data_IF_964436568673
#
_entry.id   IF_964436568673
#
_cell.length_a   1.000
_cell.length_b   1.000
_cell.length_c   1.000
_cell.angle_alpha   90.00
_cell.angle_beta   90.00
_cell.angle_gamma   90.00
#
_symmetry.space_group_name_H-M   'P 1'
#
loop_
_entity.id
_entity.type
_entity.pdbx_description
1 polymer ?
#
# COMPACT_ATOMS: atom_id res chain seq x y z
N UNK A 1 -4.27 42.80 -53.52
CA UNK A 1 -3.83 41.71 -52.90
C UNK A 1 -3.22 41.78 -51.42
N UNK A 2 -3.80 41.18 -50.62
CA UNK A 2 -3.76 41.32 -49.23
C UNK A 2 -2.03 40.91 -48.74
N UNK A 3 -1.59 41.87 -47.61
CA UNK A 3 -0.79 41.80 -46.97
C UNK A 3 -1.53 41.65 -45.54
N UNK A 4 -1.05 39.85 -45.30
CA UNK A 4 -1.74 39.73 -43.62
C UNK A 4 -0.64 39.87 -42.69
N UNK A 5 -1.25 40.97 -42.31
CA UNK A 5 -0.62 41.05 -40.75
C UNK A 5 -0.95 40.39 -39.26
N UNK A 6 0.32 39.13 -39.05
CA UNK A 6 0.28 38.19 -38.05
C UNK A 6 -0.27 39.27 -36.93
N UNK A 7 -1.17 38.90 -35.97
CA UNK A 7 -1.35 39.37 -35.01
C UNK A 7 -0.42 38.57 -33.66
N UNK A 8 0.33 38.98 -32.93
CA UNK A 8 1.10 38.56 -31.74
C UNK A 8 0.44 38.82 -30.48
N UNK A 9 -0.13 37.70 -30.26
CA UNK A 9 -0.65 37.12 -29.08
C UNK A 9 0.38 37.40 -27.64
N UNK A 10 0.17 38.13 -26.55
CA UNK A 10 0.60 38.86 -25.35
C UNK A 10 0.79 37.34 -24.74
N UNK A 11 2.45 36.73 -24.38
CA UNK A 11 2.43 36.08 -23.43
C UNK A 11 1.96 36.63 -22.20
N UNK A 12 1.50 36.15 -20.98
CA UNK A 12 0.96 35.93 -19.83
C UNK A 12 2.84 36.52 -18.74
N UNK A 13 3.05 38.17 -18.97
CA UNK A 13 4.44 37.91 -18.19
C UNK A 13 4.30 37.40 -16.32
N UNK A 14 4.92 36.35 -16.18
CA UNK A 14 5.02 35.33 -15.25
C UNK A 14 5.68 36.92 -14.19
N UNK A 15 5.58 36.98 -12.95
CA UNK A 15 6.07 37.75 -12.07
C UNK A 15 7.04 37.57 -11.89
N UNK A 16 8.34 37.68 -11.86
CA UNK A 16 10.02 36.85 -11.90
C UNK A 16 10.12 37.38 -10.55
N UNK A 17 9.97 36.25 -9.70
CA UNK A 17 10.16 36.00 -8.09
C UNK A 17 11.91 36.04 -8.31
N UNK A 18 12.53 37.22 -7.45
CA UNK A 18 13.70 37.36 -7.39
C UNK A 18 14.10 35.85 -6.46
N UNK A 19 15.26 35.09 -6.71
CA UNK A 19 15.56 34.04 -5.93
C UNK A 19 16.28 34.68 -4.91
N UNK A 20 15.83 34.45 -3.67
CA UNK A 20 16.70 34.61 -2.48
C UNK A 20 17.99 33.81 -2.25
N UNK A 21 19.21 34.71 -2.40
CA UNK A 21 20.35 33.98 -3.04
C UNK A 21 20.52 32.89 -1.55
N UNK A 22 21.52 32.55 -1.91
CA UNK A 22 22.28 32.07 -0.55
C UNK A 22 22.61 32.21 0.60
N UNK A 23 21.78 31.21 2.07
CA UNK A 23 21.78 31.39 3.14
C UNK A 23 23.23 31.74 4.03
N UNK A 24 23.42 33.31 4.10
CA UNK A 24 24.75 33.73 4.75
C UNK A 24 24.23 34.31 6.50
N UNK A 25 25.32 33.81 7.88
CA UNK A 25 25.04 34.26 8.59
C UNK A 25 24.92 36.15 8.54
N UNK A 26 23.86 36.04 9.64
CA UNK A 26 23.96 37.65 9.37
C UNK A 26 22.90 38.36 8.59
N UNK A 27 21.85 37.80 7.75
CA UNK A 27 21.36 37.95 6.13
C UNK A 27 20.01 37.20 7.16
N UNK A 28 18.75 38.56 6.55
CA UNK A 28 17.59 38.11 7.27
C UNK A 28 16.99 37.47 6.12
N UNK A 29 16.41 35.79 6.47
CA UNK A 29 16.15 34.66 5.99
C UNK A 29 14.74 34.28 5.83
N UNK A 30 13.98 35.37 6.50
CA UNK A 30 12.35 35.10 6.59
C UNK A 30 11.95 36.20 4.83
N UNK A 31 11.13 35.96 4.50
CA UNK A 31 10.50 36.60 2.99
C UNK A 31 9.82 38.03 3.78
N UNK A 32 10.40 39.13 3.01
CA UNK A 32 10.31 40.53 3.33
C UNK A 32 8.78 40.76 3.44
N UNK A 33 8.00 40.93 4.50
CA UNK A 33 6.64 41.21 5.04
C UNK A 33 6.25 42.04 4.12
N UNK A 34 4.94 41.60 3.26
CA UNK A 34 4.86 42.37 2.12
C UNK A 34 3.24 43.08 3.01
N UNK A 35 3.16 44.08 2.86
CA UNK A 35 1.72 44.87 3.67
C UNK A 35 0.65 43.98 2.83
N UNK A 36 -0.43 44.15 4.71
CA UNK A 36 -1.43 43.35 4.31
C UNK A 36 -2.69 43.87 3.47
N UNK A 37 -3.08 42.81 2.88
CA UNK A 37 -3.48 42.96 1.40
C UNK A 37 -4.96 42.30 1.77
N UNK A 38 -6.16 42.64 2.30
CA UNK A 38 -7.90 41.98 2.08
C UNK A 38 -7.85 41.39 1.86
N UNK A 39 -7.39 41.19 0.15
CA UNK A 39 -7.91 40.47 -1.58
C UNK A 39 -6.90 39.57 -1.59
N UNK A 40 -6.00 39.74 -1.15
CA UNK A 40 -4.40 38.76 -1.77
C UNK A 40 -4.66 37.61 -0.98
N UNK A 41 -5.13 36.90 -2.01
CA UNK A 41 -5.20 35.61 -1.54
C UNK A 41 -6.54 35.11 -1.56
N UNK A 42 -7.60 35.58 -2.40
CA UNK A 42 -9.46 35.38 -2.84
C UNK A 42 -8.85 34.96 -4.02
N UNK A 43 -8.40 33.93 -4.48
CA UNK A 43 -8.94 32.88 -5.87
C UNK A 43 -10.14 33.24 -5.84
N UNK A 44 -10.76 33.14 -7.08
CA UNK A 44 -12.11 32.75 -7.14
C UNK A 44 -12.97 31.32 -7.37
N UNK A 45 -13.74 31.65 -7.00
CA UNK A 45 -14.52 30.24 -6.76
C UNK A 45 -14.42 28.88 -7.49
N UNK A 46 -14.68 29.48 -9.02
CA UNK A 46 -14.15 28.85 -10.02
C UNK A 46 -12.80 28.07 -9.69
N UNK A 47 -11.72 29.12 -9.64
CA UNK A 47 -9.99 28.18 -9.50
C UNK A 47 -10.10 26.98 -8.58
N UNK A 48 -10.86 27.84 -7.09
CA UNK A 48 -10.60 26.54 -5.72
C UNK A 48 -11.76 25.72 -6.07
N UNK A 49 -12.40 25.47 -7.47
CA UNK A 49 -13.51 24.48 -7.62
C UNK A 49 -12.17 23.18 -8.52
N UNK A 50 -11.69 24.05 -9.40
CA UNK A 50 -10.36 23.45 -10.05
C UNK A 50 -9.10 22.58 -9.42
N UNK A 51 -8.72 23.38 -8.29
CA UNK A 51 -8.36 23.11 -7.04
C UNK A 51 -8.41 21.82 -6.42
N UNK A 52 -10.09 21.58 -6.22
CA UNK A 52 -9.86 20.84 -5.18
C UNK A 52 -10.72 19.28 -6.25
N UNK A 53 -10.77 20.07 -7.84
CA UNK A 53 -10.95 18.34 -8.75
C UNK A 53 -9.75 18.18 -9.06
N UNK A 54 -8.62 18.76 -9.05
CA UNK A 54 -7.58 18.37 -8.88
C UNK A 54 -6.86 17.75 -8.17
N UNK A 55 -7.14 17.91 -6.66
CA UNK A 55 -7.17 17.36 -5.67
C UNK A 55 -7.50 15.60 -5.18
N UNK A 56 -8.70 15.99 -5.79
CA UNK A 56 -10.03 15.24 -5.78
C UNK A 56 -9.31 13.27 -6.91
N UNK A 57 -8.41 13.77 -7.58
CA UNK A 57 -8.23 13.28 -8.73
C UNK A 57 -6.78 12.79 -8.48
N UNK A 58 -5.90 13.45 -7.52
CA UNK A 58 -4.37 12.79 -7.05
C UNK A 58 -4.91 11.82 -5.82
N UNK A 59 -5.62 12.60 -5.36
CA UNK A 59 -6.47 11.52 -4.21
C UNK A 59 -6.68 10.68 -4.48
N UNK A 60 -7.51 10.02 -5.55
CA UNK A 60 -8.17 9.05 -6.14
C UNK A 60 -7.29 7.66 -6.53
N UNK A 61 -6.37 8.23 -6.93
CA UNK A 61 -4.91 7.63 -7.86
C UNK A 61 -4.01 7.04 -6.53
N UNK A 62 -4.09 8.10 -5.68
CA UNK A 62 -3.00 7.61 -4.43
C UNK A 62 -3.47 6.24 -3.73
N UNK A 63 -5.35 6.62 -3.79
CA UNK A 63 -6.06 5.22 -2.78
C UNK A 63 -5.70 4.16 -3.76
N UNK A 64 -6.37 4.38 -5.19
CA UNK A 64 -6.21 3.50 -5.89
C UNK A 64 -4.59 2.18 -5.64
N UNK A 65 -3.06 3.10 -5.59
CA UNK A 65 -2.22 2.45 -5.28
C UNK A 65 -2.39 1.61 -4.21
N UNK A 66 -2.83 2.28 -3.29
CA UNK A 66 -2.71 1.73 -1.58
C UNK A 66 -3.32 0.60 -1.58
N UNK A 67 -4.64 0.25 -1.74
CA UNK A 67 -5.94 -0.42 -2.03
C UNK A 67 -5.12 -1.79 -2.66
N UNK A 68 -4.29 -1.45 -4.19
CA UNK A 68 -3.80 -2.64 -4.82
C UNK A 68 -2.54 -3.36 -4.13
N UNK A 69 -1.80 -2.37 -3.29
CA UNK A 69 -0.40 -3.25 -2.08
C UNK A 69 -1.11 -3.73 -1.47
N UNK A 70 -1.77 -2.80 -0.53
CA UNK A 70 -2.38 -4.06 0.42
C UNK A 70 -3.72 -5.33 -0.03
N UNK A 71 -4.61 -5.28 -0.91
CA UNK A 71 -4.73 -6.64 -1.53
C UNK A 71 -3.79 -7.51 -1.86
N UNK A 72 -2.32 -6.72 -2.57
CA UNK A 72 -1.22 -7.84 -2.69
C UNK A 72 -0.88 -8.34 -1.38
N UNK A 73 -0.87 -7.54 -0.46
CA UNK A 73 -0.37 -8.27 1.26
C UNK A 73 -1.50 -8.81 1.88
N UNK A 74 -2.45 -9.05 1.21
CA UNK A 74 -3.52 -9.46 2.23
C UNK A 74 -3.73 -10.81 1.02
N UNK A 75 -3.56 -11.14 -0.48
CA UNK A 75 -3.28 -12.60 -0.75
C UNK A 75 -1.85 -13.29 -0.57
N UNK A 76 -1.13 -12.53 -0.14
CA UNK A 76 0.44 -12.99 0.43
C UNK A 76 -0.32 -13.99 2.14
N UNK A 77 -0.65 -12.97 2.76
CA UNK A 77 -1.08 -13.59 4.22
C UNK A 77 -2.29 -14.58 4.37
N UNK A 78 -3.14 -14.83 3.24
CA UNK A 78 -3.78 -15.48 3.19
C UNK A 78 -3.56 -17.03 2.98
N UNK A 79 -2.65 -17.01 1.60
CA UNK A 79 -1.97 -18.06 0.50
C UNK A 79 -0.89 -18.55 1.88
N UNK A 80 0.05 -17.31 3.24
CA UNK A 80 0.51 -18.34 3.83
C UNK A 80 -0.34 -18.95 4.98
N UNK A 81 -1.32 -18.79 5.46
CA UNK A 81 -2.31 -18.63 6.83
C UNK A 81 -3.04 -20.35 5.76
N UNK A 82 -3.15 -20.27 5.13
CA UNK A 82 -4.16 -21.87 4.17
C UNK A 82 -2.78 -22.53 3.73
N UNK A 83 -1.31 -22.72 3.88
CA UNK A 83 -0.52 -23.51 3.82
C UNK A 83 -0.38 -24.17 5.16
N UNK A 84 -0.59 -23.50 6.22
CA UNK A 84 -0.24 -23.49 7.28
C UNK A 84 -1.49 -24.34 8.28
N UNK A 85 -2.45 -23.97 7.85
CA UNK A 85 -3.71 -25.02 7.97
C UNK A 85 -3.66 -26.16 7.25
N UNK A 86 -3.35 -26.19 6.08
CA UNK A 86 -3.13 -27.58 5.31
C UNK A 86 -2.24 -28.16 5.93
N UNK A 87 -0.97 -28.08 6.44
CA UNK A 87 -0.32 -28.32 7.15
C UNK A 87 -0.54 -29.31 8.34
N UNK A 88 -1.32 -28.56 9.17
CA UNK A 88 -1.96 -28.50 10.64
C UNK A 88 -2.56 -29.74 10.65
N UNK A 89 -3.47 -29.52 9.35
CA UNK A 89 -4.59 -30.66 9.05
C UNK A 89 -3.36 -32.09 9.03
N UNK A 90 -2.92 -32.21 7.98
CA UNK A 90 -2.53 -32.92 7.38
C UNK A 90 -1.53 -33.71 8.32
N UNK A 91 -0.85 -33.19 9.41
CA UNK A 91 -0.05 -33.01 10.84
C UNK A 91 -0.92 -34.11 11.76
N UNK A 92 -2.27 -33.75 11.77
CA UNK A 92 -3.20 -34.53 12.90
C UNK A 92 -3.46 -35.23 12.00
N UNK A 93 -3.66 -35.76 10.76
CA UNK A 93 -3.92 -36.83 10.24
C UNK A 93 -3.09 -38.09 10.30
N UNK A 94 -1.89 -37.53 10.00
CA UNK A 94 -0.84 -38.39 10.37
C UNK A 94 -0.74 -38.82 11.69
N UNK A 95 -0.62 -37.74 12.87
CA UNK A 95 -0.75 -38.48 14.08
C UNK A 95 -1.45 -39.33 13.93
N UNK A 96 -3.01 -38.85 13.59
CA UNK A 96 -3.87 -40.32 14.13
C UNK A 96 -4.02 -41.73 13.63
N UNK A 97 -3.24 -41.56 12.17
CA UNK A 97 -2.85 -42.98 11.77
C UNK A 97 -1.67 -43.01 12.17
N UNK A 98 -0.80 -42.63 12.76
CA UNK A 98 0.02 -43.13 13.74
C UNK A 98 -0.14 -44.15 15.04
N UNK A 99 -1.58 -43.27 15.58
CA UNK A 99 -2.19 -43.87 16.78
C UNK A 99 -2.75 -45.00 16.68
N UNK A 100 -3.28 -45.38 15.21
CA UNK A 100 -4.21 -46.31 14.88
C UNK A 100 -3.10 -47.34 14.54
N UNK A 101 -1.67 -47.31 14.06
CA UNK A 101 -0.84 -48.14 13.92
C UNK A 101 -0.31 -48.78 14.60
N UNK A 102 -0.04 -48.18 15.87
CA UNK A 102 0.95 -48.41 17.29
C UNK A 102 -0.24 -49.52 18.10
N UNK A 103 -1.90 -48.81 18.19
CA UNK A 103 -2.81 -49.66 18.84
C UNK A 103 -2.79 -51.21 17.59
N UNK A 104 -2.55 -50.78 16.44
CA UNK A 104 -2.69 -52.33 15.50
C UNK A 104 -1.20 -53.30 15.73
N UNK A 105 -0.15 -52.66 15.99
CA UNK A 105 0.65 -53.30 16.61
C UNK A 105 0.68 -54.04 17.27
N UNK A 106 0.51 -53.00 19.14
CA UNK A 106 0.18 -53.66 20.10
C UNK A 106 -0.73 -54.30 20.60
N UNK A 107 -1.45 -54.68 19.86
CA UNK A 107 -2.68 -55.64 19.46
C UNK A 107 -1.85 -57.14 18.93
N UNK A 108 -1.46 -56.82 18.11
CA UNK A 108 -0.65 -58.00 17.53
C UNK A 108 0.32 -58.56 18.27
N UNK A 109 1.11 -57.84 18.84
CA UNK A 109 2.09 -58.27 19.85
C UNK A 109 1.73 -59.13 21.13
N UNK A 110 0.61 -58.31 21.66
CA UNK A 110 -0.61 -59.48 22.61
C UNK A 110 -1.07 -60.76 22.20
N UNK A 111 -1.45 -60.59 21.08
CA UNK A 111 -2.10 -61.88 20.40
C UNK A 111 -0.89 -63.14 20.43
N UNK A 112 0.18 -62.50 19.78
CA UNK A 112 1.43 -63.34 19.27
C UNK A 112 1.48 -64.05 20.87
N UNK A 113 2.06 -62.68 21.73
CA UNK A 113 2.42 -63.59 23.10
C UNK A 113 1.73 -64.73 23.92
N UNK A 114 -0.22 -64.68 23.58
CA UNK A 114 -0.95 -64.93 23.90
C UNK A 114 -1.08 -66.58 23.16
N UNK A 115 -1.08 -66.48 22.05
CA UNK A 115 -0.69 -67.82 20.59
C UNK A 115 0.63 -68.50 21.44
N UNK A 116 1.74 -67.61 21.96
CA UNK A 116 2.94 -68.59 22.27
C UNK A 116 3.03 -69.53 23.51
N UNK A 117 2.19 -68.64 24.53
CA UNK A 117 1.73 -69.42 25.79
C UNK A 117 0.49 -70.51 25.27
N UNK A 118 -0.38 -70.75 24.54
CA UNK A 118 -1.37 -71.48 24.54
C UNK A 118 -1.13 -73.06 23.18
N UNK A 119 0.14 -72.39 22.47
CA UNK A 119 -0.04 -73.44 21.52
C UNK A 119 1.61 -74.25 21.43
N UNK A 120 2.35 -73.73 22.65
CA UNK A 120 3.53 -74.13 23.27
C UNK A 120 3.06 -75.52 24.11
#
# INVERSE_FOLDING_TARGET
MSTDVAASTPVPQAETVQPQGMRKNGKQWHEPKAAFRPKAGNSTYEKRQEERKAMAATKAKEKEMKDEKEEERQRRITALKEKRVKKEEKARYEKMAETMHKKRVERLKRKEKRNKMLKS
#
